data_IF_927483852618
#
_entry.id   IF_927483852618
#
_cell.length_a   1.000
_cell.length_b   1.000
_cell.length_c   1.000
_cell.angle_alpha   90.00
_cell.angle_beta   90.00
_cell.angle_gamma   90.00
#
_symmetry.space_group_name_H-M   'P 1'
#
loop_
_entity.id
_entity.type
_entity.pdbx_description
1 polymer ?
#
# COMPACT_ATOMS: atom_id res chain seq x y z
N UNK A 1 30.56 35.71 27.74
CA UNK A 1 29.79 35.52 27.13
C UNK A 1 29.18 34.30 26.45
N UNK A 2 30.50 33.36 25.97
CA UNK A 2 30.53 32.34 25.82
C UNK A 2 29.57 31.15 26.61
N UNK A 3 30.01 31.20 27.81
CA UNK A 3 29.15 30.26 28.29
C UNK A 3 27.58 29.50 28.03
N UNK A 4 26.95 31.03 28.04
CA UNK A 4 25.08 31.04 27.89
C UNK A 4 25.11 30.69 26.50
N UNK A 5 26.03 30.93 25.34
CA UNK A 5 25.86 30.16 23.87
C UNK A 5 25.95 28.65 24.65
N UNK A 6 27.05 28.67 24.94
CA UNK A 6 26.94 26.77 24.88
C UNK A 6 25.93 26.14 25.66
N UNK A 7 25.63 26.81 26.90
CA UNK A 7 24.51 25.86 27.47
C UNK A 7 23.10 26.17 26.38
N UNK A 8 22.66 27.33 26.17
CA UNK A 8 21.56 26.60 25.04
C UNK A 8 21.97 25.94 24.20
N UNK A 9 22.68 26.22 23.10
CA UNK A 9 23.31 24.79 22.18
C UNK A 9 23.19 23.60 23.02
N UNK A 10 23.57 23.38 23.91
CA UNK A 10 23.58 21.99 25.02
C UNK A 10 22.19 21.88 24.90
N UNK A 11 20.96 22.56 25.68
CA UNK A 11 19.33 22.91 25.24
C UNK A 11 18.88 22.15 24.59
N UNK A 12 19.21 22.97 23.20
CA UNK A 12 19.07 23.07 21.99
C UNK A 12 19.07 21.45 21.40
N UNK A 13 19.94 20.79 21.59
CA UNK A 13 20.59 19.36 21.26
C UNK A 13 20.08 18.79 21.91
N UNK A 14 19.93 18.65 22.90
CA UNK A 14 18.80 17.73 24.14
C UNK A 14 17.71 18.00 23.75
N UNK A 15 17.01 18.92 23.06
CA UNK A 15 15.28 19.10 23.16
C UNK A 15 15.67 18.71 21.37
N UNK A 16 16.40 18.62 20.42
CA UNK A 16 16.59 18.00 18.89
C UNK A 16 16.70 16.43 19.29
N UNK A 17 17.32 16.20 20.00
CA UNK A 17 17.76 14.71 20.46
C UNK A 17 16.65 14.08 21.02
N UNK A 18 15.60 14.79 21.84
CA UNK A 18 14.34 14.36 22.95
C UNK A 18 13.24 14.27 21.69
N UNK A 19 13.04 15.17 20.20
CA UNK A 19 12.38 15.02 19.54
C UNK A 19 12.74 13.92 18.50
N UNK A 20 14.12 13.66 18.32
CA UNK A 20 14.42 12.71 17.21
C UNK A 20 14.05 11.57 18.48
N UNK A 21 14.39 11.34 19.74
CA UNK A 21 13.77 9.87 20.44
C UNK A 21 12.70 9.74 21.18
N UNK A 22 12.27 10.79 21.12
CA UNK A 22 10.76 10.88 21.15
C UNK A 22 10.15 10.48 19.67
N UNK A 23 10.64 9.49 19.61
CA UNK A 23 9.34 8.20 19.08
C UNK A 23 8.08 8.24 20.44
N UNK A 24 6.98 8.96 19.30
CA UNK A 24 6.08 9.26 20.19
C UNK A 24 5.73 7.57 20.36
N UNK A 25 6.21 6.61 21.16
CA UNK A 25 5.87 5.47 21.20
C UNK A 25 4.44 5.68 21.96
N UNK A 26 3.42 5.92 20.95
CA UNK A 26 1.79 5.34 21.40
C UNK A 26 2.38 4.16 20.93
N UNK A 27 2.08 2.80 21.95
CA UNK A 27 1.91 1.50 21.62
C UNK A 27 0.98 1.40 20.00
N UNK A 28 2.01 1.05 19.14
CA UNK A 28 1.14 2.31 17.73
C UNK A 28 -0.34 0.50 18.25
N UNK A 29 -1.67 1.11 17.95
CA UNK A 29 -2.44 0.31 18.04
C UNK A 29 -2.73 -0.54 16.77
N UNK A 30 -2.34 -1.92 16.55
CA UNK A 30 -2.00 -2.13 15.41
C UNK A 30 -3.62 -2.58 14.74
N UNK A 31 -3.77 -2.87 13.71
CA UNK A 31 -4.91 -3.70 13.48
C UNK A 31 -4.60 -4.95 12.52
N UNK A 32 -5.00 -6.37 12.63
CA UNK A 32 -4.04 -7.90 12.28
C UNK A 32 -5.11 -7.57 11.13
N UNK A 33 -4.70 -8.23 9.97
CA UNK A 33 -4.56 -7.86 8.40
C UNK A 33 -5.45 -9.23 7.96
N UNK A 34 -5.51 -10.45 8.66
CA UNK A 34 -5.98 -11.64 9.00
C UNK A 34 -4.74 -13.03 8.25
N UNK A 35 -3.91 -12.58 7.81
CA UNK A 35 -2.87 -13.50 7.17
C UNK A 35 -1.76 -13.76 8.25
N UNK A 36 -1.86 -14.52 8.74
CA UNK A 36 -0.69 -14.82 10.36
C UNK A 36 0.64 -14.71 10.01
N UNK A 37 1.36 -15.00 9.24
CA UNK A 37 2.50 -14.77 8.37
C UNK A 37 2.59 -13.09 8.69
N UNK A 38 2.18 -12.63 7.77
CA UNK A 38 2.35 -11.20 7.34
C UNK A 38 1.93 -10.69 8.91
N UNK A 39 1.45 -10.55 9.27
CA UNK A 39 1.24 -10.51 10.97
C UNK A 39 1.64 -10.30 11.80
N UNK A 40 2.99 -11.70 11.48
CA UNK A 40 3.58 -11.70 12.36
C UNK A 40 4.69 -10.88 12.22
N UNK A 41 5.14 -10.33 10.91
CA UNK A 41 6.45 -9.78 10.14
C UNK A 41 6.12 -8.80 10.80
N UNK A 42 4.17 -7.90 10.42
CA UNK A 42 4.00 -6.68 10.96
C UNK A 42 4.60 -6.27 12.67
N UNK A 43 4.81 -7.51 13.78
CA UNK A 43 4.61 -7.37 14.93
C UNK A 43 3.47 -7.16 15.31
N UNK A 44 2.32 -8.03 14.97
CA UNK A 44 0.80 -8.30 15.24
C UNK A 44 -0.16 -7.54 14.34
N UNK A 45 0.39 -6.87 13.20
CA UNK A 45 -0.34 -6.13 12.13
C UNK A 45 0.12 -5.03 11.60
N UNK A 46 -0.73 -4.21 11.19
CA UNK A 46 -0.73 -2.85 10.45
C UNK A 46 -0.97 -1.74 11.77
N UNK A 47 0.46 -0.78 11.49
CA UNK A 47 0.64 0.17 12.15
C UNK A 47 -0.74 0.72 12.05
N UNK A 48 -1.79 1.60 12.71
CA UNK A 48 -2.13 2.56 12.54
C UNK A 48 -1.39 4.22 12.76
N UNK A 49 -2.34 5.06 13.00
CA UNK A 49 -1.99 6.49 12.53
C UNK A 49 -0.72 6.75 12.19
N UNK A 50 -0.23 6.08 11.06
CA UNK A 50 1.09 5.93 9.97
C UNK A 50 0.70 5.70 8.87
N UNK A 51 2.00 5.86 7.80
CA UNK A 51 1.26 6.28 6.13
C UNK A 51 2.31 4.84 6.10
N UNK A 52 1.45 4.24 4.79
CA UNK A 52 1.27 2.82 3.99
C UNK A 52 1.68 2.86 2.81
N UNK A 53 2.77 2.92 2.13
CA UNK A 53 3.13 3.26 0.82
C UNK A 53 2.26 1.73 -0.20
N UNK A 54 1.47 2.01 -1.08
CA UNK A 54 1.74 0.30 -2.49
C UNK A 54 1.54 1.15 -3.18
N UNK A 55 2.29 -0.07 -4.18
CA UNK A 55 2.94 0.63 -5.39
C UNK A 55 2.22 -0.89 -6.38
N UNK A 56 2.31 -0.89 -7.74
CA UNK A 56 2.06 -2.05 -8.12
C UNK A 56 2.94 -2.40 -9.60
N UNK A 57 3.20 -3.43 -9.95
CA UNK A 57 4.49 -3.85 -10.65
C UNK A 57 3.35 -4.00 -12.12
N UNK A 58 4.13 -3.22 -12.99
CA UNK A 58 3.84 -2.86 -14.98
C UNK A 58 2.03 -2.42 -14.36
N UNK A 59 1.06 -3.02 -14.91
CA UNK A 59 -0.07 -2.49 -15.10
C UNK A 59 -1.02 -2.87 -14.34
N UNK A 60 -0.78 -3.33 -13.32
CA UNK A 60 -1.45 -4.39 -12.32
C UNK A 60 -2.47 -3.03 -11.51
N UNK A 61 -2.71 -2.12 -11.53
CA UNK A 61 -3.44 -1.20 -10.71
C UNK A 61 -4.30 -1.57 -10.12
N UNK A 62 -5.27 -2.50 -10.79
CA UNK A 62 -6.68 -2.73 -10.03
C UNK A 62 -6.52 -4.01 -8.85
N UNK A 63 -5.14 -4.61 -9.11
CA UNK A 63 -4.86 -5.06 -8.14
C UNK A 63 -4.19 -4.62 -6.74
N UNK A 64 -3.76 -3.05 -6.87
CA UNK A 64 -3.27 -2.07 -5.83
C UNK A 64 -4.08 -1.63 -5.47
N UNK A 65 -5.30 -1.28 -6.39
CA UNK A 65 -6.44 -0.62 -5.74
C UNK A 65 -7.46 -1.48 -4.79
N UNK A 66 -7.28 -2.26 -5.26
CA UNK A 66 -8.31 -4.01 -4.15
C UNK A 66 -7.61 -3.89 -3.08
N UNK A 67 -6.53 -4.25 -2.87
CA UNK A 67 -5.46 -4.38 -1.84
C UNK A 67 -5.55 -3.34 -1.07
N UNK A 68 -5.40 -1.97 -1.62
CA UNK A 68 -5.44 -0.67 -0.96
C UNK A 68 -6.96 -0.35 -0.05
N UNK A 69 -8.02 -0.82 -0.86
CA UNK A 69 -9.16 -0.92 -0.08
C UNK A 69 -9.54 -2.16 0.95
N UNK A 70 -9.03 -3.44 0.55
CA UNK A 70 -8.54 -4.41 1.63
C UNK A 70 -8.32 -4.00 3.29
N UNK A 71 -7.12 -3.19 3.07
CA UNK A 71 -5.94 -2.31 4.41
C UNK A 71 -7.04 -1.62 4.57
N UNK A 72 -7.74 -0.30 3.99
CA UNK A 72 -9.05 0.39 4.11
C UNK A 72 -9.60 0.19 5.17
N UNK A 73 -10.41 -1.31 5.00
CA UNK A 73 -11.34 -1.49 5.32
C UNK A 73 -11.15 -2.16 6.39
N UNK A 74 -9.59 -2.78 6.93
CA UNK A 74 -9.34 -2.96 8.02
C UNK A 74 -8.98 -1.63 8.82
N UNK A 75 -8.62 -0.79 8.46
CA UNK A 75 -7.89 0.46 9.22
C UNK A 75 -9.53 1.42 9.49
N UNK A 76 -10.43 1.31 8.87
CA UNK A 76 -11.50 2.23 8.58
C UNK A 76 -12.48 1.54 9.71
N UNK A 77 -13.16 0.30 10.02
CA UNK A 77 -14.01 -0.43 10.26
C UNK A 77 -14.96 0.78 11.28
N UNK A 78 -15.91 1.02 10.25
CA UNK A 78 -16.99 2.12 10.71
C UNK A 78 -16.96 3.73 10.69
N UNK A 79 -15.81 3.92 10.19
CA UNK A 79 -15.44 5.53 9.83
C UNK A 79 -15.26 5.91 8.34
N UNK A 80 -15.52 6.98 8.35
CA UNK A 80 -15.49 7.16 6.85
C UNK A 80 -13.96 7.15 5.93
N UNK A 81 -13.54 7.13 5.04
CA UNK A 81 -12.58 7.00 4.19
C UNK A 81 -12.83 7.66 3.13
N UNK A 82 -11.24 8.88 3.21
CA UNK A 82 -11.43 9.76 2.22
C UNK A 82 -10.24 9.50 0.95
N UNK A 83 -10.81 9.21 0.04
CA UNK A 83 -9.95 8.82 -1.62
C UNK A 83 -9.69 9.88 -2.21
N UNK A 84 -8.45 10.71 -1.93
CA UNK A 84 -7.71 11.59 -2.81
C UNK A 84 -6.85 11.68 -4.02
N UNK A 85 -7.51 11.40 -4.96
CA UNK A 85 -6.95 11.07 -6.50
C UNK A 85 -6.86 13.09 -7.11
N UNK A 86 -5.97 12.67 -8.60
CA UNK A 86 -5.75 13.46 -9.20
C UNK A 86 -7.19 12.85 -10.48
N UNK A 87 -7.42 14.34 -11.16
CA UNK A 87 -8.70 14.39 -11.64
C UNK A 87 -7.90 13.60 -12.79
N UNK A 88 -6.83 13.37 -13.55
CA UNK A 88 -6.22 12.67 -14.80
C UNK A 88 -6.68 11.24 -14.61
N UNK A 89 -6.23 10.82 -13.34
CA UNK A 89 -6.01 9.41 -12.77
C UNK A 89 -6.94 8.53 -13.56
N UNK A 90 -8.53 9.06 -13.28
CA UNK A 90 -9.71 8.41 -13.67
C UNK A 90 -9.65 8.38 -15.64
N UNK A 91 -8.76 9.24 -16.13
CA UNK A 91 -8.92 8.70 -17.80
C UNK A 91 -7.96 7.68 -18.10
N UNK A 92 -6.31 7.84 -17.06
CA UNK A 92 -5.66 6.39 -17.32
C UNK A 92 -6.13 5.20 -16.68
N UNK A 93 -6.81 5.33 -15.56
CA UNK A 93 -7.40 3.93 -14.95
C UNK A 93 -9.27 3.65 -14.60
N UNK A 94 -9.52 4.56 -15.48
CA UNK A 94 -10.97 4.27 -15.19
C UNK A 94 -11.08 5.05 -13.47
N UNK A 95 -12.98 4.84 -13.18
CA UNK A 95 -13.18 5.66 -12.11
C UNK A 95 -13.51 4.28 -10.91
N UNK A 96 -13.43 4.89 -9.80
CA UNK A 96 -13.61 3.35 -8.60
C UNK A 96 -14.88 3.02 -8.69
N UNK A 97 -15.12 1.60 -8.53
CA UNK A 97 -16.26 1.27 -9.04
C UNK A 97 -16.99 0.69 -7.06
N UNK A 98 -17.94 1.36 -7.24
CA UNK A 98 -18.65 1.02 -6.15
C UNK A 98 -19.21 -0.05 -5.58
N UNK A 99 -19.84 -0.59 -6.78
CA UNK A 99 -20.30 -1.51 -6.86
C UNK A 99 -19.60 -3.41 -6.62
N UNK A 100 -18.07 -3.00 -7.01
CA UNK A 100 -16.78 -3.44 -6.71
C UNK A 100 -16.45 -3.34 -5.43
N UNK A 101 -16.55 -1.81 -4.47
CA UNK A 101 -16.21 -1.81 -2.99
C UNK A 101 -17.41 -2.76 -2.32
N UNK A 102 -18.49 -2.95 -3.02
CA UNK A 102 -19.68 -3.55 -2.47
C UNK A 102 -19.28 -5.03 -2.82
N UNK A 103 -19.13 -5.34 -3.70
CA UNK A 103 -18.35 -7.01 -3.75
C UNK A 103 -16.85 -7.58 -3.06
N UNK A 104 -16.41 -6.34 -2.52
CA UNK A 104 -15.55 -6.50 -1.47
C UNK A 104 -15.98 -6.62 -0.37
N UNK A 105 -17.49 -6.45 0.06
CA UNK A 105 -17.70 -6.49 1.69
C UNK A 105 -17.77 -5.00 2.42
N UNK A 106 -17.32 -3.78 0.98
CA UNK A 106 -17.16 -2.57 1.96
C UNK A 106 -18.36 -1.63 1.67
N UNK A 107 -18.69 -0.45 2.34
CA UNK A 107 -20.18 -0.11 2.62
C UNK A 107 -19.54 1.37 1.72
N UNK A 108 -20.31 1.47 0.49
CA UNK A 108 -19.48 2.78 -0.45
C UNK A 108 -20.08 4.16 0.09
N UNK A 109 -20.86 3.95 1.04
CA UNK A 109 -21.62 5.00 1.46
C UNK A 109 -20.54 5.93 2.69
N UNK A 110 -19.12 4.88 3.22
CA UNK A 110 -18.17 5.20 4.03
C UNK A 110 -16.88 5.52 3.12
N UNK A 111 -17.39 6.29 2.24
CA UNK A 111 -16.22 6.18 0.81
C UNK A 111 -16.46 8.13 0.50
N UNK A 112 -15.52 9.11 1.02
CA UNK A 112 -15.90 10.25 0.21
C UNK A 112 -15.02 10.40 -1.17
N UNK A 113 -15.14 10.52 -2.23
CA UNK A 113 -13.87 10.90 -3.06
C UNK A 113 -13.85 12.27 -3.68
N UNK A 114 -12.10 12.44 -3.99
CA UNK A 114 -12.06 13.93 -3.71
C UNK A 114 -11.32 13.55 -5.19
N UNK A 115 -11.36 14.71 -6.09
CA UNK A 115 -10.38 15.28 -7.26
C UNK A 115 -10.04 15.99 -6.87
N UNK A 116 -8.59 15.88 -7.28
CA UNK A 116 -7.22 17.18 -7.00
C UNK A 116 -6.93 17.89 -8.34
N UNK A 117 -7.05 18.69 -9.12
CA UNK A 117 -6.65 19.31 -9.85
C UNK A 117 -5.04 19.07 -10.30
N UNK A 118 -4.14 18.91 -9.47
CA UNK A 118 -2.41 18.50 -9.27
C UNK A 118 -2.34 17.70 -8.26
N UNK A 119 -0.89 17.12 -8.43
CA UNK A 119 -0.26 16.56 -7.24
C UNK A 119 -0.27 17.39 -6.22
N UNK A 120 -0.11 19.01 -5.80
CA UNK A 120 0.34 19.73 -4.83
C UNK A 120 -0.91 19.81 -4.22
N UNK A 121 -2.42 20.14 -4.59
CA UNK A 121 -3.92 19.77 -4.63
C UNK A 121 -4.37 18.55 -3.71
N UNK A 122 -3.87 17.72 -4.34
CA UNK A 122 -3.94 16.22 -3.96
C UNK A 122 -2.66 16.14 -2.19
N UNK A 123 -1.44 16.47 -2.43
CA UNK A 123 -0.99 16.40 -0.87
C UNK A 123 -1.31 17.31 0.09
N UNK A 124 -1.69 18.33 -0.41
CA UNK A 124 -2.40 19.28 0.57
C UNK A 124 -4.01 18.86 1.08
N UNK A 125 -4.71 18.14 0.47
CA UNK A 125 -5.93 17.55 0.58
C UNK A 125 -5.92 16.50 1.57
N UNK A 126 -4.80 15.95 1.27
CA UNK A 126 -5.03 14.68 2.03
C UNK A 126 -3.60 15.03 3.56
N UNK A 127 -2.96 15.99 3.56
CA UNK A 127 -2.65 16.25 4.58
C UNK A 127 -3.47 17.14 6.19
N UNK A 128 -4.74 17.99 5.33
CA UNK A 128 -5.81 18.48 6.05
C UNK A 128 -6.67 17.24 6.37
N UNK A 129 -6.76 16.11 5.46
CA UNK A 129 -7.67 15.37 5.64
C UNK A 129 -6.87 14.45 6.87
N UNK A 130 -5.97 13.79 6.84
CA UNK A 130 -4.94 13.26 7.46
C UNK A 130 -5.18 13.70 9.22
N UNK A 131 -5.07 15.46 9.32
CA UNK A 131 -5.28 15.73 10.57
C UNK A 131 -6.74 16.28 10.95
N UNK A 132 -7.82 15.48 10.09
CA UNK A 132 -9.18 15.33 10.69
C UNK A 132 -9.35 13.74 11.48
N UNK A 133 -9.24 14.72 12.39
CA UNK A 133 -9.83 13.02 13.69
C UNK A 133 -11.07 12.24 13.30
N UNK A 134 -11.68 13.02 12.85
CA UNK A 134 -12.74 12.12 12.08
C UNK A 134 -13.19 11.17 11.47
N UNK A 135 -12.21 11.00 10.41
CA UNK A 135 -11.83 10.10 9.09
C UNK A 135 -11.31 8.93 9.69
N UNK A 136 -11.40 7.26 9.25
CA UNK A 136 -11.05 6.23 9.50
C UNK A 136 -9.42 6.27 8.89
N UNK A 137 -9.80 6.34 7.77
CA UNK A 137 -8.29 6.38 6.78
C UNK A 137 -8.41 7.53 5.75
N UNK A 138 -7.15 7.95 5.13
CA UNK A 138 -6.97 8.60 3.92
C UNK A 138 -6.25 7.80 2.79
N UNK A 139 -6.55 7.30 1.66
CA UNK A 139 -6.17 7.09 0.87
C UNK A 139 -5.52 8.15 -0.26
N UNK A 140 -4.24 8.48 -0.21
CA UNK A 140 -4.01 9.32 -1.58
C UNK A 140 -3.21 8.76 -2.64
N UNK A 141 -3.80 8.63 -3.44
CA UNK A 141 -3.64 7.99 -4.97
C UNK A 141 -2.59 8.90 -6.06
N UNK A 142 -1.38 8.74 -6.37
CA UNK A 142 -0.42 9.36 -7.14
C UNK A 142 -0.12 8.74 -8.45
N UNK A 143 0.04 9.37 -9.55
CA UNK A 143 -0.25 8.74 -10.69
C UNK A 143 1.31 9.25 -11.25
N UNK A 144 2.40 8.33 -11.68
CA UNK A 144 3.94 8.36 -12.25
C UNK A 144 4.90 8.82 -11.41
N UNK A 145 5.85 9.31 -11.66
CA UNK A 145 6.82 9.82 -10.93
C UNK A 145 6.85 11.47 -10.48
N UNK A 146 6.00 11.68 -9.16
CA UNK A 146 5.50 12.80 -8.55
C UNK A 146 7.21 13.76 -7.65
N UNK A 147 7.17 14.40 -8.28
CA UNK A 147 8.53 14.92 -7.77
C UNK A 147 8.37 15.89 -6.70
N UNK A 148 6.91 16.12 -6.57
CA UNK A 148 6.24 16.88 -5.63
C UNK A 148 6.09 16.29 -4.40
N UNK A 149 5.97 14.81 -3.94
CA UNK A 149 5.99 14.39 -3.42
C UNK A 149 7.86 13.67 -2.65
N UNK A 150 8.33 14.88 -2.00
CA UNK A 150 9.24 14.41 -1.57
C UNK A 150 9.76 13.95 0.00
N UNK A 151 10.90 14.16 0.52
CA UNK A 151 10.87 13.90 2.26
C UNK A 151 10.09 14.54 3.11
N UNK A 152 9.88 16.00 2.37
CA UNK A 152 9.54 16.84 3.32
C UNK A 152 7.62 16.47 3.30
N UNK A 153 7.13 16.53 1.62
CA UNK A 153 6.11 16.33 1.71
C UNK A 153 5.53 15.04 2.64
N UNK A 154 6.33 13.82 2.50
CA UNK A 154 6.05 12.77 3.22
C UNK A 154 6.36 12.95 4.87
N UNK A 155 7.36 13.53 5.27
CA UNK A 155 7.09 13.64 6.63
C UNK A 155 6.21 14.60 7.24
N UNK A 156 5.32 15.68 6.21
CA UNK A 156 4.18 16.32 6.89
C UNK A 156 3.38 15.22 6.60
N UNK A 157 3.03 14.35 5.70
CA UNK A 157 1.71 13.70 6.00
C UNK A 157 1.59 12.58 7.21
N UNK A 158 2.98 11.90 7.53
CA UNK A 158 3.68 11.39 8.46
C UNK A 158 2.79 12.00 9.93
N UNK A 159 3.26 13.06 10.12
CA UNK A 159 3.32 13.78 11.31
C UNK A 159 1.69 14.35 11.38
N UNK A 160 0.88 14.37 10.67
CA UNK A 160 -0.37 14.63 10.14
C UNK A 160 -1.50 13.30 10.83
N UNK A 161 -1.00 11.80 10.31
CA UNK A 161 -1.27 10.90 10.70
C UNK A 161 -0.85 10.89 12.33
N UNK A 162 -0.01 10.87 12.86
CA UNK A 162 0.51 10.80 13.60
C UNK A 162 -0.48 11.73 15.38
N UNK A 163 -0.42 12.76 14.59
CA UNK A 163 -1.13 13.72 15.60
C UNK A 163 -2.98 13.42 15.44
N UNK A 164 -3.50 13.22 14.82
CA UNK A 164 -5.13 13.08 14.72
C UNK A 164 -5.11 11.26 15.03
N UNK A 165 -4.17 10.67 14.77
CA UNK A 165 -4.68 8.72 15.02
C UNK A 165 -4.87 7.92 13.11
N UNK A 166 -5.17 9.16 12.56
CA UNK A 166 -5.65 8.51 11.31
C UNK A 166 -4.67 8.48 10.15
N UNK A 167 -5.23 6.68 9.36
CA UNK A 167 -4.08 6.15 9.06
C UNK A 167 -4.10 6.64 7.64
N UNK A 168 -2.83 7.01 6.85
CA UNK A 168 -2.32 7.29 5.30
C UNK A 168 -2.08 6.30 4.81
N UNK A 169 -2.88 5.77 3.57
CA UNK A 169 -2.70 4.85 2.63
C UNK A 169 -2.49 5.24 1.34
N UNK A 170 -0.85 5.30 0.31
CA UNK A 170 -0.26 5.88 -0.35
C UNK A 170 -0.41 5.25 -1.51
N UNK A 171 -0.84 5.26 -2.87
CA UNK A 171 -1.60 4.39 -3.67
C UNK A 171 -0.49 5.02 -4.62
N UNK A 172 0.53 3.84 -5.20
CA UNK A 172 1.58 5.01 -6.06
C UNK A 172 1.25 3.75 -7.42
N UNK A 173 1.13 4.76 -8.39
CA UNK A 173 0.72 3.93 -9.90
C UNK A 173 1.27 4.61 -10.78
N UNK A 174 2.21 3.29 -11.69
CA UNK A 174 3.12 3.97 -12.16
C UNK A 174 4.44 5.05 -12.25
N UNK A 175 5.09 4.16 -10.68
CA UNK A 175 6.15 4.81 -9.49
C UNK A 175 7.27 3.92 -9.57
N UNK A 176 8.46 4.07 -9.11
CA UNK A 176 9.10 3.26 -8.52
C UNK A 176 9.42 3.90 -6.99
N UNK A 177 9.76 2.67 -6.22
CA UNK A 177 10.13 2.89 -4.43
C UNK A 177 11.24 3.99 -5.06
N UNK A 178 10.55 5.05 -3.47
CA UNK A 178 12.04 6.70 -3.16
C UNK A 178 12.00 6.27 -1.90
N UNK A 179 12.61 6.58 -1.19
CA UNK A 179 12.98 7.09 -0.17
C UNK A 179 11.68 7.89 0.76
N UNK A 180 11.58 7.35 1.61
CA UNK A 180 10.33 8.41 2.37
C UNK A 180 10.03 7.73 3.56
N UNK A 181 9.48 8.58 4.96
CA UNK A 181 8.81 8.52 5.82
C UNK A 181 7.45 7.31 5.61
N UNK A 182 7.44 6.04 5.36
CA UNK A 182 6.14 5.37 5.43
C UNK A 182 6.67 4.47 6.01
N UNK A 183 5.89 3.91 7.21
CA UNK A 183 5.92 2.54 7.82
C UNK A 183 6.37 1.40 6.98
N UNK A 184 5.32 0.63 6.10
CA UNK A 184 5.15 -0.22 5.26
C UNK A 184 5.14 0.22 3.71
N UNK A 185 5.82 -0.44 2.99
CA UNK A 185 6.05 -0.22 1.41
C UNK A 185 5.69 -1.81 1.00
N UNK A 186 4.46 -1.71 -0.05
CA UNK A 186 4.14 -2.80 -0.45
C UNK A 186 4.71 -2.97 -1.88
N UNK A 187 4.85 -3.53 -2.85
CA UNK A 187 4.79 -3.70 -4.34
C UNK A 187 3.91 -5.16 -4.36
N UNK A 188 2.71 -4.83 -5.23
CA UNK A 188 1.60 -5.90 -5.21
C UNK A 188 1.97 -6.11 -7.04
N UNK A 189 1.35 -7.28 -7.01
CA UNK A 189 0.95 -8.02 -8.43
C UNK A 189 -0.50 -8.79 -8.03
N UNK A 190 -1.30 -9.12 -9.09
CA UNK A 190 -2.13 -9.96 -9.12
C UNK A 190 -1.72 -11.62 -8.82
N UNK A 191 -2.07 -12.30 -8.39
CA UNK A 191 -2.02 -13.65 -8.66
C UNK A 191 -2.99 -14.62 -8.88
N UNK A 192 -2.76 -15.71 -9.60
CA UNK A 192 -3.43 -16.54 -10.03
C UNK A 192 -4.64 -17.06 -9.07
N UNK A 193 -6.33 -16.58 -9.45
CA UNK A 193 -7.07 -17.28 -8.93
C UNK A 193 -7.05 -19.03 -8.58
N UNK A 194 -6.96 -19.52 -7.53
CA UNK A 194 -7.64 -20.53 -7.71
C UNK A 194 -8.69 -21.42 -8.74
N UNK A 195 -8.17 -22.80 -9.28
CA UNK A 195 -9.34 -22.95 -10.01
C UNK A 195 -10.70 -23.26 -9.63
N UNK A 196 -11.61 -22.78 -9.68
CA UNK A 196 -13.09 -22.78 -9.47
C UNK A 196 -13.79 -23.62 -9.86
N UNK A 197 -15.39 -23.78 -9.70
CA UNK A 197 -16.33 -24.21 -9.96
C UNK A 197 -16.64 -23.14 -11.63
N UNK A 198 -17.78 -23.97 -12.19
CA UNK A 198 -18.39 -22.93 -13.34
C UNK A 198 -18.81 -22.03 -12.78
N UNK A 199 -19.64 -22.02 -11.80
CA UNK A 199 -19.97 -21.14 -10.85
C UNK A 199 -19.65 -20.08 -9.88
N UNK A 200 -18.35 -20.41 -9.33
CA UNK A 200 -17.42 -19.24 -9.04
C UNK A 200 -16.19 -18.92 -9.56
N UNK A 201 -16.47 -18.56 -11.09
CA UNK A 201 -14.88 -18.66 -11.82
C UNK A 201 -14.23 -17.80 -11.74
N UNK A 202 -14.57 -16.53 -10.76
CA UNK A 202 -13.40 -15.69 -10.64
C UNK A 202 -13.03 -15.95 -9.44
N UNK A 203 -13.15 -16.31 -8.46
CA UNK A 203 -13.00 -16.72 -6.97
C UNK A 203 -12.71 -15.28 -6.20
N UNK A 204 -12.27 -15.57 -4.58
CA UNK A 204 -12.02 -14.21 -3.84
C UNK A 204 -10.86 -13.26 -5.33
N UNK A 205 -10.70 -12.34 -4.69
CA UNK A 205 -9.85 -11.64 -4.84
C UNK A 205 -7.79 -11.79 -4.33
N UNK A 206 -6.99 -12.20 -5.13
CA UNK A 206 -5.75 -12.95 -4.87
C UNK A 206 -4.43 -12.11 -5.09
N UNK A 207 -3.58 -11.61 -4.07
CA UNK A 207 -2.69 -10.55 -4.14
C UNK A 207 -1.65 -10.87 -3.53
N UNK A 208 -0.18 -11.04 -4.78
CA UNK A 208 0.95 -11.48 -3.94
C UNK A 208 1.46 -10.23 -3.96
N UNK A 209 1.86 -9.73 -2.62
CA UNK A 209 1.90 -8.91 -1.83
C UNK A 209 3.04 -8.75 -1.19
N UNK A 210 4.32 -7.94 -1.48
CA UNK A 210 5.88 -8.25 -1.63
C UNK A 210 5.85 -6.40 -0.55
N UNK A 211 6.55 -6.73 0.83
CA UNK A 211 6.58 -5.81 1.51
C UNK A 211 7.97 -5.48 1.34
N UNK A 212 8.37 -4.40 0.65
CA UNK A 212 9.94 -3.57 0.16
C UNK A 212 10.50 -3.63 1.72
N UNK A 213 9.61 -2.82 2.91
CA UNK A 213 9.66 -2.23 3.68
C UNK A 213 9.21 -2.15 4.90
N UNK A 214 9.73 -2.31 6.36
CA UNK A 214 8.69 -2.79 7.45
C UNK A 214 9.72 -1.66 8.57
N UNK A 215 9.40 -0.63 9.22
CA UNK A 215 10.12 -0.03 9.91
C UNK A 215 10.50 -0.86 11.72
N UNK A 216 9.65 -2.04 11.89
CA UNK A 216 10.08 -2.29 13.26
C UNK A 216 9.33 -3.88 13.06
N UNK A 217 9.64 -4.57 11.78
CA UNK A 217 9.97 -5.88 11.40
C UNK A 217 10.60 -6.37 10.29
N UNK A 218 10.63 -7.75 9.81
CA UNK A 218 11.15 -7.77 8.76
C UNK A 218 10.19 -7.83 7.08
N UNK A 219 11.14 -7.90 6.40
CA UNK A 219 10.10 -7.51 4.91
C UNK A 219 9.99 -9.36 4.67
N UNK A 220 9.14 -9.67 3.73
CA UNK A 220 8.91 -10.99 3.21
C UNK A 220 7.28 -10.66 2.20
N UNK A 221 7.30 -11.60 1.28
CA UNK A 221 6.24 -11.59 0.20
C UNK A 221 5.14 -12.89 0.64
N UNK A 222 4.11 -12.09 0.30
CA UNK A 222 2.55 -13.94 0.37
C UNK A 222 2.34 -13.81 -0.48
N UNK A 223 1.01 -14.56 -0.90
CA UNK A 223 -0.29 -14.57 -1.07
C UNK A 223 -1.20 -14.45 -0.33
N UNK A 224 -1.71 -13.43 -0.50
CA UNK A 224 -2.99 -13.22 0.43
C UNK A 224 -4.82 -13.21 -0.29
N UNK A 225 -5.48 -13.98 -0.35
CA UNK A 225 -6.66 -14.02 -0.60
C UNK A 225 -7.24 -13.10 0.27
N UNK A 226 -8.26 -12.39 -0.43
CA UNK A 226 -9.24 -11.09 0.93
C UNK A 226 -11.19 -11.67 0.29
N UNK A 227 -11.33 -12.24 2.15
CA UNK A 227 -12.31 -12.85 2.41
C UNK A 227 -13.37 -11.05 2.29
N UNK A 228 -14.24 -11.34 1.49
CA UNK A 228 -15.18 -10.78 0.99
C UNK A 228 -16.03 -10.38 2.62
N UNK A 229 -16.46 -11.68 2.91
CA UNK A 229 -17.59 -11.79 4.38
C UNK A 229 -17.18 -11.32 5.22
N UNK A 230 -15.90 -11.65 5.47
CA UNK A 230 -15.36 -11.12 6.71
C UNK A 230 -14.70 -10.06 7.10
N UNK A 231 -14.14 -9.32 5.69
CA UNK A 231 -13.50 -8.36 5.55
C UNK A 231 -11.89 -8.38 5.99
N UNK A 232 -11.45 -9.39 5.37
CA UNK A 232 -9.78 -9.47 5.96
C UNK A 232 -9.24 -10.68 4.87
N UNK A 233 -7.88 -9.97 4.92
CA UNK A 233 -6.79 -11.28 4.14
C UNK A 233 -7.02 -12.22 4.93
N UNK A 234 -6.77 -13.31 4.09
CA UNK A 234 -6.23 -14.91 4.49
C UNK A 234 -5.66 -15.59 3.60
N UNK A 235 -4.64 -16.79 4.36
CA UNK A 235 -3.78 -17.62 3.56
C UNK A 235 -4.49 -18.06 2.61
N UNK A 236 -4.53 -18.38 1.19
CA UNK A 236 -5.25 -19.05 0.06
C UNK A 236 -5.30 -20.62 0.52
N UNK A 237 -6.29 -20.96 0.26
CA UNK A 237 -6.94 -22.17 0.50
C UNK A 237 -5.85 -23.46 -0.49
N UNK A 238 -4.11 -24.05 0.04
CA UNK A 238 -3.75 -24.94 -0.33
C UNK A 238 -4.33 -25.79 -1.36
N UNK A 239 -4.38 -25.80 -3.18
CA UNK A 239 -5.21 -26.88 -3.68
C UNK A 239 -3.51 -26.93 -4.02
N UNK A 240 -3.99 -28.60 -4.03
CA UNK A 240 -2.94 -29.13 -4.89
C UNK A 240 -2.91 -28.89 -6.24
N UNK A 241 -2.18 -28.12 -7.08
CA UNK A 241 -2.49 -27.96 -8.37
C UNK A 241 -1.61 -29.54 -9.11
N UNK A 242 -2.31 -30.16 -10.11
CA UNK A 242 -1.46 -30.83 -11.00
C UNK A 242 -0.41 -30.16 -11.78
N UNK A 243 0.65 -29.89 -11.66
CA UNK A 243 1.93 -29.84 -12.45
C UNK A 243 1.58 -29.86 -13.36
N UNK A 244 1.48 -28.97 -14.78
CA UNK A 244 1.26 -29.44 -16.22
C UNK A 244 2.87 -30.05 -16.46
N UNK A 245 3.00 -31.09 -17.28
CA UNK A 245 4.75 -31.53 -17.26
C UNK A 245 4.79 -30.70 -18.54
N UNK A 246 6.15 -29.66 -18.12
CA UNK A 246 6.76 -28.67 -19.67
C UNK A 246 6.56 -29.67 -20.79
N UNK A 247 6.29 -29.26 -21.48
CA UNK A 247 5.57 -29.33 -22.71
C UNK A 247 7.21 -29.97 -23.58
N UNK A 248 7.31 -31.08 -23.46
CA UNK A 248 8.38 -32.09 -24.33
C UNK A 248 7.98 -31.87 -25.74
N UNK A 249 8.48 -30.67 -26.23
CA UNK A 249 8.79 -30.35 -27.69
C UNK A 249 9.74 -28.61 -27.82
N UNK A 250 10.49 -28.96 -27.62
CA UNK A 250 11.84 -27.86 -28.33
C UNK A 250 12.52 -28.77 -29.16
N UNK A 251 12.27 -29.24 -30.47
CA UNK A 251 13.33 -29.02 -31.00
C UNK A 251 13.97 -28.14 -31.93
N UNK A 252 14.54 -27.77 -31.55
CA UNK A 252 15.85 -26.83 -32.45
C UNK A 252 17.12 -27.51 -32.16
N UNK A 253 17.73 -27.51 -33.02
CA UNK A 253 19.25 -26.74 -33.42
C UNK A 253 19.38 -26.59 -34.71
N UNK A 254 19.47 -25.04 -34.91
CA UNK A 254 20.17 -24.41 -36.18
C UNK A 254 21.51 -24.88 -36.48
N UNK A 255 20.84 -25.40 -37.97
CA UNK A 255 21.93 -26.16 -38.81
C UNK A 255 22.96 -25.13 -39.33
N UNK A 256 24.47 -25.18 -38.82
CA UNK A 256 25.28 -24.11 -39.93
C UNK A 256 25.54 -24.82 -41.30
N UNK A 257 24.99 -23.50 -42.15
CA UNK A 257 25.46 -23.83 -43.69
C UNK A 257 27.27 -23.45 -43.68
N UNK A 258 27.60 -24.82 -43.91
CA UNK A 258 29.10 -24.59 -44.65
C UNK A 258 28.74 -24.45 -46.10
N UNK A 259 29.62 -23.28 -46.33
CA UNK A 259 30.14 -23.20 -47.82
C UNK A 259 31.05 -24.13 -47.96
N UNK A 260 31.18 -24.71 -49.26
CA UNK A 260 32.11 -25.21 -50.01
C UNK A 260 32.59 -24.71 -51.11
N UNK A 261 33.50 -24.48 -51.38
CA UNK A 261 34.01 -23.77 -52.65
C UNK A 261 33.91 -24.15 -53.84
N UNK A 262 33.90 -24.16 -54.88
CA UNK A 262 34.13 -24.80 -56.32
C UNK A 262 34.35 -23.86 -56.84
#
# INVERSE_FOLDING_TARGET
>A
MSGARMSALAILRGQIERIETAEVVHPRDRIVLGHGAADAALKGGLARAAIHEVFCEGRQGAAATGFVMGLAGRVSARRPLLWVRQDFSELETGALSMSGLSELGLDPRCVVMVRAADVESALRTSADALACDALGAVVLELWGETRQFDLVASRKLTLAAQGSGVTGLLLRMAAQPLPSTAETRWMLRAAPSPPGSVWSAWGAPVFDAELLRNRHGPCGRWIMEWNCDECQFSEPSTYPQPVAAAPAHRQDPAVPWQRRAG
#
